data_IF_660514529589
#
_entry.id   IF_660514529589
#
_cell.length_a   1.000
_cell.length_b   1.000
_cell.length_c   1.000
_cell.angle_alpha   90.00
_cell.angle_beta   90.00
_cell.angle_gamma   90.00
#
_symmetry.space_group_name_H-M   'P 1'
#
loop_
_entity.id
_entity.type
_entity.pdbx_description
1 polymer ?
#
# COMPACT_ATOMS: atom_id res chain seq x y z
N UNK A 1 17.47 17.45 6.26
CA UNK A 1 16.74 15.99 5.49
C UNK A 1 15.74 16.44 5.08
N UNK A 2 15.16 16.52 3.98
CA UNK A 2 13.69 17.24 3.23
C UNK A 2 12.97 15.87 2.43
N UNK A 3 13.67 15.13 2.25
CA UNK A 3 13.39 14.22 0.94
C UNK A 3 12.36 13.18 1.55
N UNK A 4 12.10 13.12 3.00
CA UNK A 4 11.30 12.09 3.28
C UNK A 4 9.47 12.91 2.90
N UNK A 5 8.93 13.87 3.15
CA UNK A 5 7.52 13.88 2.94
C UNK A 5 7.12 14.08 1.77
N UNK A 6 8.06 14.92 1.09
CA UNK A 6 7.81 15.26 -1.14
C UNK A 6 7.62 14.27 -1.78
N UNK A 7 8.42 12.87 -1.57
CA UNK A 7 8.28 11.60 -2.11
C UNK A 7 7.26 10.48 -1.99
N UNK A 8 6.86 10.64 -0.39
CA UNK A 8 5.82 10.19 0.06
C UNK A 8 4.02 10.07 -1.06
N UNK A 9 4.00 11.18 -1.59
CA UNK A 9 2.92 11.71 -1.86
C UNK A 9 3.19 11.33 -3.42
N UNK A 10 4.43 11.40 -4.02
CA UNK A 10 4.58 11.11 -5.75
C UNK A 10 4.28 10.13 -5.35
N UNK A 11 5.08 9.11 -4.53
CA UNK A 11 5.34 7.38 -4.61
C UNK A 11 3.83 6.89 -4.39
N UNK A 12 3.13 7.57 -3.71
CA UNK A 12 1.74 6.69 -3.30
C UNK A 12 0.81 7.08 -4.47
N UNK A 13 0.65 8.18 -5.40
CA UNK A 13 -0.18 8.50 -6.99
C UNK A 13 0.93 7.57 -7.89
N UNK A 14 2.10 6.93 -8.14
CA UNK A 14 3.14 6.12 -8.90
C UNK A 14 2.03 4.78 -8.21
N UNK A 15 2.75 4.31 -7.20
CA UNK A 15 2.10 3.12 -6.43
C UNK A 15 0.40 2.98 -6.74
N UNK A 16 -0.26 3.89 -6.56
CA UNK A 16 -1.50 3.83 -6.93
C UNK A 16 -2.33 3.49 -8.41
N UNK A 17 -1.35 3.93 -9.32
CA UNK A 17 -1.41 3.67 -10.81
C UNK A 17 -0.90 2.37 -11.12
N UNK A 18 -0.47 2.10 -10.22
CA UNK A 18 0.61 0.18 -10.78
C UNK A 18 -0.54 -0.44 -10.28
N UNK A 19 -1.78 -0.43 -9.34
CA UNK A 19 -2.50 -1.20 -8.93
C UNK A 19 -3.64 -1.00 -9.44
N UNK A 20 -4.04 0.18 -10.53
CA UNK A 20 -4.72 0.23 -11.06
C UNK A 20 -5.07 -0.30 -12.76
N UNK A 21 -3.06 -0.34 -12.98
CA UNK A 21 -2.84 -0.57 -14.48
C UNK A 21 -2.32 -2.57 -14.45
N UNK A 22 -2.29 -2.81 -13.24
CA UNK A 22 -1.78 -4.28 -12.91
C UNK A 22 -2.62 -4.73 -12.13
N UNK A 23 -4.00 -5.01 -12.05
CA UNK A 23 -4.67 -5.58 -10.55
C UNK A 23 -4.75 -7.15 -10.34
N UNK A 24 -4.04 -7.60 -11.51
CA UNK A 24 -3.87 -8.92 -11.19
C UNK A 24 -2.54 -9.47 -11.41
N UNK A 25 -1.63 -8.64 -11.57
CA UNK A 25 -0.35 -9.22 -11.52
C UNK A 25 -0.18 -9.81 -9.76
N UNK A 26 1.00 -10.13 -9.64
CA UNK A 26 1.47 -10.27 -8.54
C UNK A 26 2.28 -8.77 -7.63
N UNK A 27 2.26 -8.09 -8.45
CA UNK A 27 2.99 -6.42 -7.98
C UNK A 27 1.84 -5.71 -7.49
N UNK A 28 0.17 -6.12 -7.59
CA UNK A 28 -0.37 -5.13 -7.41
C UNK A 28 -1.01 -5.05 -5.41
N UNK A 29 -0.33 -6.19 -5.01
CA UNK A 29 -0.93 -6.00 -3.59
C UNK A 29 0.80 -5.54 -2.76
N UNK A 30 1.71 -6.05 -3.28
CA UNK A 30 3.07 -5.08 -3.24
C UNK A 30 2.42 -3.93 -3.31
N UNK A 31 2.17 -3.17 -4.34
CA UNK A 31 2.00 -1.77 -4.14
C UNK A 31 1.36 -1.18 -3.91
N UNK A 32 0.07 -2.11 -3.37
CA UNK A 32 -1.25 -1.33 -2.34
C UNK A 32 -0.37 -1.28 -0.84
N UNK A 33 0.66 -2.41 -0.46
CA UNK A 33 1.09 -2.21 0.18
C UNK A 33 1.70 -0.96 0.80
N UNK A 34 2.99 -0.85 -0.46
CA UNK A 34 3.41 0.24 0.01
C UNK A 34 2.71 1.65 -0.46
N UNK A 35 1.45 1.74 -0.83
CA UNK A 35 0.59 2.73 -1.02
C UNK A 35 -0.04 3.33 0.95
N UNK A 36 -0.32 2.11 1.44
CA UNK A 36 -0.56 2.40 2.61
C UNK A 36 0.56 3.55 3.59
N UNK A 37 1.86 2.42 3.51
CA UNK A 37 2.78 2.21 4.22
C UNK A 37 3.37 3.99 3.96
N UNK A 38 3.43 4.75 2.27
CA UNK A 38 3.49 6.08 1.70
C UNK A 38 2.12 6.69 2.55
N UNK A 39 1.32 6.80 2.41
CA UNK A 39 0.46 7.29 3.21
C UNK A 39 0.65 7.93 4.34
N UNK A 40 0.50 6.47 5.62
CA UNK A 40 1.21 6.70 7.13
C UNK A 40 2.22 7.34 7.12
N UNK A 41 3.56 7.34 6.01
CA UNK A 41 4.84 8.39 6.42
C UNK A 41 4.06 9.72 6.43
N UNK A 42 3.18 9.99 4.98
CA UNK A 42 3.20 11.45 4.73
C UNK A 42 2.05 11.93 5.85
N UNK A 43 1.23 11.29 6.57
CA UNK A 43 0.12 12.03 7.57
C UNK A 43 0.34 11.90 8.93
N UNK A 44 0.95 10.46 9.04
CA UNK A 44 0.95 10.03 10.26
C UNK A 44 -0.49 9.12 10.99
N UNK A 45 -1.38 9.28 9.43
CA UNK A 45 -2.63 8.33 9.68
C UNK A 45 -2.42 6.72 9.97
N UNK A 46 -2.89 6.31 10.88
CA UNK A 46 -3.06 4.74 10.76
C UNK A 46 -4.10 3.81 9.84
N UNK A 47 -5.77 5.12 9.78
CA UNK A 47 -6.57 4.33 9.38
C UNK A 47 -5.93 4.14 7.53
N UNK A 48 -5.55 4.83 6.90
CA UNK A 48 -4.85 4.72 5.68
C UNK A 48 -4.29 3.60 5.26
N UNK A 49 -3.41 3.23 6.30
CA UNK A 49 -2.52 2.02 6.50
C UNK A 49 -3.22 0.32 6.64
N UNK A 50 -4.60 0.83 7.87
CA UNK A 50 -5.29 0.08 7.93
C UNK A 50 -6.06 -0.45 6.53
N UNK A 51 -6.87 0.60 6.13
CA UNK A 51 -7.50 0.65 5.50
C UNK A 51 -6.97 -0.13 3.60
N UNK A 52 -5.71 -0.09 3.59
CA UNK A 52 -5.02 -0.77 2.15
C UNK A 52 -5.04 -2.13 2.98
N UNK A 53 -4.44 -2.57 3.64
CA UNK A 53 -4.36 -3.77 4.68
C UNK A 53 -5.67 -4.14 4.40
N UNK A 54 -6.62 -3.82 4.80
CA UNK A 54 -7.73 -4.19 4.33
C UNK A 54 -8.56 -4.92 2.61
N UNK A 55 -8.19 -3.95 1.80
CA UNK A 55 -7.91 -4.23 0.82
C UNK A 55 -6.84 -5.48 -0.03
N UNK A 56 -6.11 -5.59 0.59
CA UNK A 56 -5.25 -6.64 0.47
C UNK A 56 -5.44 -7.88 1.04
N UNK A 57 -6.55 -8.11 1.61
CA UNK A 57 -6.53 -9.33 2.59
C UNK A 57 -7.69 -9.32 1.28
N UNK A 58 -8.57 -8.16 1.25
CA UNK A 58 -9.81 -8.89 0.60
C UNK A 58 -9.65 -8.96 -0.91
N UNK A 59 -9.18 -8.34 -1.68
CA UNK A 59 -8.72 -8.25 -3.38
C UNK A 59 -7.88 -9.63 -3.49
N UNK A 60 -6.97 -9.59 -2.73
CA UNK A 60 -5.35 -10.55 -3.25
C UNK A 60 -5.38 -11.92 -1.85
N UNK A 61 -6.54 -12.17 -1.08
CA UNK A 61 -6.14 -13.18 -0.05
C UNK A 61 -5.46 -14.67 -0.14
N UNK A 62 -4.85 -14.48 -1.43
CA UNK A 62 -3.74 -15.52 -2.04
C UNK A 62 -2.31 -14.78 -2.07
N UNK A 63 -2.24 -13.52 -1.92
CA UNK A 63 -1.16 -12.94 -1.55
C UNK A 63 0.00 -12.96 -0.81
N UNK A 64 1.44 -13.28 -1.10
CA UNK A 64 2.17 -13.33 0.26
C UNK A 64 2.20 -11.87 0.96
N UNK A 65 1.38 -10.84 0.73
CA UNK A 65 1.41 -9.96 1.26
C UNK A 65 0.10 -9.87 1.82
N UNK A 66 -0.85 -10.43 1.70
CA UNK A 66 -2.22 -10.48 2.67
C UNK A 66 -1.91 -11.60 3.78
N UNK A 67 -1.26 -12.45 3.34
CA UNK A 67 -0.53 -13.36 5.03
C UNK A 67 -0.12 -11.91 5.54
N UNK A 68 1.10 -11.29 4.89
CA UNK A 68 1.96 -10.59 5.56
C UNK A 68 1.22 -9.46 6.71
N UNK A 69 0.19 -8.81 5.78
CA UNK A 69 -0.66 -8.01 6.48
C UNK A 69 -1.62 -8.66 7.77
N UNK A 70 -1.22 -9.30 7.57
CA UNK A 70 -2.47 -10.34 8.71
C UNK A 70 -1.56 -10.63 9.58
N UNK A 71 -0.32 -10.73 9.80
CA UNK A 71 0.41 -11.03 10.86
C UNK A 71 1.12 -9.48 11.48
N UNK A 72 0.81 -8.87 10.76
CA UNK A 72 0.46 -6.92 11.18
C UNK A 72 -0.22 -6.29 11.74
N UNK A 73 -1.50 -7.17 12.02
CA UNK A 73 -2.72 -7.10 12.23
C UNK A 73 -3.14 -7.66 13.67
#
# INVERSE_FOLDING_TARGET
MVLEKHDYKTSSTKLKSVVDKYPKSGIAPEAQYWLGVSEYKATHNVDALLNAWRKIMNDYPNSIWADKVSFAF
#
